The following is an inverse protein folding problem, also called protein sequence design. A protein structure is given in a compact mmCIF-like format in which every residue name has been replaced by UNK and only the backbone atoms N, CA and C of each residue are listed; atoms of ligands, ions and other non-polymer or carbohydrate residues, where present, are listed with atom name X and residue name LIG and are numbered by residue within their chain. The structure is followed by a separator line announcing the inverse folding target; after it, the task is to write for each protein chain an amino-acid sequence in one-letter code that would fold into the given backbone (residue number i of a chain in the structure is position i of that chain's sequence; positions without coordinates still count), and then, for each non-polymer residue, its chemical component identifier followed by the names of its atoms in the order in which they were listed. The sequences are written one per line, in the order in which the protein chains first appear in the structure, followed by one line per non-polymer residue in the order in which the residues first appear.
data_IF_326541935641
#
_entry.id   IF_326541935641
#
_cell.length_a   1.000
_cell.length_b   1.000
_cell.length_c   1.000
_cell.angle_alpha   90.00
_cell.angle_beta   90.00
_cell.angle_gamma   90.00
#
_symmetry.space_group_name_H-M   'P 1'
#
loop_
_entity.id
_entity.type
_entity.pdbx_description
1 polymer ?
#
# COMPACT_ATOMS: atom_id res chain seq x y z
N UNK A 1 15.51 10.86 -13.21
CA UNK A 1 15.31 9.83 -14.58
C UNK A 1 14.05 9.26 -13.38
N UNK A 2 13.43 8.20 -14.02
CA UNK A 2 12.86 6.65 -13.25
C UNK A 2 13.36 6.64 -12.08
N UNK A 3 14.85 6.53 -12.33
CA UNK A 3 16.08 5.55 -11.60
C UNK A 3 16.76 6.65 -10.47
N UNK A 4 15.87 7.88 -10.30
CA UNK A 4 16.62 9.29 -9.67
C UNK A 4 15.06 9.18 -8.58
N UNK A 5 14.20 8.60 -8.71
CA UNK A 5 12.83 8.94 -8.27
C UNK A 5 12.94 9.36 -6.76
N UNK A 6 13.69 8.08 -6.26
CA UNK A 6 13.73 7.99 -4.40
C UNK A 6 14.39 9.58 -4.10
N UNK A 7 15.19 10.46 -4.65
CA UNK A 7 16.27 11.32 -4.39
C UNK A 7 14.61 12.71 -4.52
N UNK A 8 13.43 12.75 -5.24
CA UNK A 8 12.75 13.55 -4.89
C UNK A 8 11.30 13.41 -3.89
N UNK A 9 11.35 11.74 -3.84
CA UNK A 9 10.04 11.36 -3.43
C UNK A 9 10.07 10.02 -2.70
N UNK A 10 9.28 9.94 -1.58
CA UNK A 10 8.98 9.00 -0.50
C UNK A 10 7.99 7.85 -1.34
N UNK A 11 9.04 6.88 -1.88
CA UNK A 11 8.27 5.93 -2.66
C UNK A 11 7.47 4.83 -2.43
N UNK A 12 8.16 4.63 -0.99
CA UNK A 12 7.51 3.69 -0.60
C UNK A 12 5.85 4.51 0.35
N UNK A 13 5.77 5.57 0.48
CA UNK A 13 4.72 6.12 0.95
C UNK A 13 3.92 6.41 -0.54
N UNK A 14 4.76 6.74 -1.54
CA UNK A 14 3.78 6.86 -3.08
C UNK A 14 3.02 5.78 -3.10
N UNK A 15 3.76 4.10 -2.94
CA UNK A 15 3.44 2.94 -3.35
C UNK A 15 2.07 2.41 -2.56
N UNK A 16 2.64 2.61 -1.22
CA UNK A 16 1.06 3.16 -0.30
C UNK A 16 -0.20 3.54 -0.63
N UNK A 17 -0.04 4.88 -0.88
CA UNK A 17 -1.30 5.71 -1.49
C UNK A 17 -2.14 4.80 -2.62
N UNK A 18 -0.77 4.54 -3.90
CA UNK A 18 -1.38 4.09 -5.59
C UNK A 18 -2.13 2.81 -4.48
N UNK A 19 -1.35 1.74 -3.39
CA UNK A 19 -1.99 0.70 -3.55
C UNK A 19 -3.30 0.78 -2.67
N UNK A 20 -3.01 1.58 -1.68
CA UNK A 20 -4.74 2.21 -0.67
C UNK A 20 -6.05 2.86 -1.89
N UNK A 21 -5.50 3.33 -2.77
CA UNK A 21 -6.63 4.01 -3.68
C UNK A 21 -6.94 2.72 -4.44
N UNK A 22 -6.16 1.76 -4.92
CA UNK A 22 -6.66 1.08 -5.39
C UNK A 22 -7.32 -0.11 -4.86
N UNK A 23 -7.01 -0.43 -3.60
CA UNK A 23 -7.75 -1.40 -2.68
C UNK A 23 -9.63 -0.96 -2.72
N UNK A 24 -9.37 0.17 -2.20
CA UNK A 24 -10.71 0.65 -1.66
C UNK A 24 -11.36 1.65 -3.17
N UNK A 25 -10.82 0.97 -4.16
CA UNK A 25 -11.81 1.84 -5.27
C UNK A 25 -12.00 3.75 -4.58
N UNK A 26 -10.88 4.01 -4.34
CA UNK A 26 -10.71 5.48 -4.20
C UNK A 26 -10.22 6.27 -5.51
N UNK A 27 -11.54 6.66 -6.68
CA UNK A 27 -11.51 6.91 -7.90
C UNK A 27 -11.50 8.42 -7.42
N UNK A 28 -12.16 8.87 -6.41
CA UNK A 28 -11.80 10.59 -6.43
C UNK A 28 -10.52 11.40 -5.69
N UNK A 29 -9.64 10.52 -6.20
CA UNK A 29 -8.18 10.67 -5.45
C UNK A 29 -7.56 11.11 -6.65
N UNK A 30 -5.98 10.78 -6.41
CA UNK A 30 -4.90 11.10 -7.53
C UNK A 30 -5.20 9.61 -8.78
N UNK A 31 -6.03 8.62 -8.62
CA UNK A 31 -6.28 7.60 -9.50
C UNK A 31 -7.42 7.74 -10.56
N UNK A 32 -8.40 8.27 -9.76
CA UNK A 32 -9.68 8.78 -10.71
C UNK A 32 -9.43 10.39 -11.53
N UNK A 33 -10.36 10.21 -12.07
CA UNK A 33 -10.81 10.70 -13.29
C UNK A 33 -10.16 12.51 -13.00
N UNK A 34 -10.56 13.16 -11.65
CA UNK A 34 -10.38 14.55 -11.46
C UNK A 34 -8.42 14.57 -10.75
N UNK A 35 -8.03 13.76 -10.23
CA UNK A 35 -6.40 13.48 -9.76
C UNK A 35 -6.34 14.76 -8.63
N UNK A 36 -7.19 14.42 -7.99
CA UNK A 36 -7.10 15.42 -7.08
C UNK A 36 -7.25 14.53 -5.34
N UNK A 37 -7.57 15.51 -4.27
CA UNK A 37 -8.06 14.76 -2.67
C UNK A 37 -6.24 14.08 -2.62
N UNK A 38 -5.31 15.14 -2.50
CA UNK A 38 -3.87 14.77 -1.64
C UNK A 38 -3.31 15.58 -1.65
N UNK A 39 -2.60 15.84 -0.45
CA UNK A 39 -1.35 17.10 -0.37
C UNK A 39 -0.33 16.14 -0.48
N UNK A 40 0.84 17.02 -1.17
CA UNK A 40 2.49 17.15 -1.13
C UNK A 40 2.47 17.61 -0.33
N UNK A 41 3.75 17.07 0.74
CA UNK A 41 4.40 17.45 1.76
C UNK A 41 6.35 17.11 1.75
N UNK A 42 6.61 17.87 1.93
CA UNK A 42 8.30 17.93 1.76
C UNK A 42 8.66 17.66 3.32
N UNK A 43 9.63 15.99 3.50
CA UNK A 43 9.53 15.77 4.80
C UNK A 43 11.36 16.54 5.52
N UNK A 44 11.38 16.39 6.59
CA UNK A 44 12.90 16.60 6.84
C UNK A 44 14.21 16.63 5.86
N UNK A 45 13.89 15.42 5.22
CA UNK A 45 14.90 15.01 4.16
C UNK A 45 15.00 15.11 2.87
N UNK A 46 13.95 16.24 2.51
CA UNK A 46 13.91 17.20 1.22
C UNK A 46 12.87 16.16 0.43
N UNK A 47 12.36 15.15 0.45
CA UNK A 47 11.45 14.26 -0.18
C UNK A 47 10.25 14.57 0.04
N UNK A 48 9.67 14.25 -1.41
CA UNK A 48 8.22 15.00 -1.23
C UNK A 48 7.29 13.85 -0.65
N UNK A 49 6.23 13.56 0.11
CA UNK A 49 5.76 12.63 0.41
C UNK A 49 3.75 13.30 0.63
N UNK A 50 3.04 12.06 -0.35
CA UNK A 50 1.64 12.49 -0.41
C UNK A 50 0.83 12.11 0.97
N UNK A 51 0.42 12.80 1.09
CA UNK A 51 -0.91 13.00 1.98
C UNK A 51 -1.96 12.88 1.62
N UNK A 52 -2.80 11.66 2.09
CA UNK A 52 -4.15 11.45 1.44
C UNK A 52 -5.74 12.08 2.20
N UNK A 53 -6.34 12.86 1.39
CA UNK A 53 -7.37 13.64 2.12
C UNK A 53 -8.67 13.26 1.52
N UNK A 54 -9.97 13.75 2.04
CA UNK A 54 -10.49 13.19 1.50
C UNK A 54 -11.63 12.15 0.87
N UNK A 55 -11.33 11.41 2.15
CA UNK A 55 -12.01 9.83 1.55
C UNK A 55 -13.39 9.69 1.41
N UNK A 56 -14.37 10.51 1.32
CA UNK A 56 -15.91 10.44 1.31
C UNK A 56 -16.33 9.40 0.82
N UNK A 57 -15.74 9.59 -0.86
CA UNK A 57 -16.29 9.18 -1.97
C UNK A 57 -15.64 7.85 -2.24
N UNK A 58 -14.42 7.16 -1.33
CA UNK A 58 -13.84 5.94 -1.39
C UNK A 58 -15.14 4.91 -1.49
N UNK A 59 -14.69 3.79 -1.68
CA UNK A 59 -15.62 2.45 -1.84
C UNK A 59 -16.61 2.54 -3.09
N UNK A 60 -16.04 2.88 -4.14
CA UNK A 60 -17.12 3.13 -4.82
C UNK A 60 -17.95 4.54 -5.06
N UNK A 61 -17.89 5.34 -4.07
CA UNK A 61 -18.89 6.54 -4.65
C UNK A 61 -18.35 7.47 -5.16
N UNK A 62 -17.41 7.71 -5.95
CA UNK A 62 -16.99 7.83 -7.25
C UNK A 62 -16.51 7.27 -8.19
N UNK A 63 -17.06 7.40 -9.24
CA UNK A 63 -17.24 6.07 -9.74
C UNK A 63 -16.50 6.26 -11.76
N UNK A 64 -15.80 7.55 -11.99
CA UNK A 64 -14.99 7.82 -12.86
C UNK A 64 -13.43 7.54 -12.85
N UNK A 65 -12.45 6.44 -13.65
CA UNK A 65 -11.76 5.99 -13.33
C UNK A 65 -10.83 6.91 -14.19
N UNK A 66 -11.07 7.63 -14.85
CA UNK A 66 -10.70 8.86 -15.72
C UNK A 66 -10.50 8.62 -17.40
N UNK A 67 -10.53 6.91 -17.33
CA UNK A 67 -9.86 6.54 -18.93
C UNK A 67 -11.99 6.32 -19.72
N UNK A 68 -12.87 5.26 -18.86
CA UNK A 68 -13.94 5.26 -19.54
C UNK A 68 -15.13 6.98 -19.33
N UNK A 69 -15.68 6.90 -20.76
CA UNK A 69 -16.31 8.13 -21.30
C UNK A 69 -17.77 8.18 -20.33
N UNK A 70 -18.25 6.51 -18.98
CA UNK A 70 -19.30 6.90 -18.35
C UNK A 70 -18.64 6.26 -16.89
N UNK A 71 -19.74 6.63 -15.92
CA UNK A 71 -19.35 6.12 -14.98
C UNK A 71 -19.33 4.48 -15.32
N UNK A 72 -18.72 4.04 -13.76
CA UNK A 72 -18.20 2.58 -14.27
C UNK A 72 -19.73 1.59 -13.27
N UNK A 73 -19.87 0.71 -13.84
CA UNK A 73 -21.05 -0.07 -12.92
C UNK A 73 -20.48 -0.64 -11.84
N UNK A 74 -21.38 -1.51 -11.01
CA UNK A 74 -21.23 -2.24 -9.61
C UNK A 74 -20.26 -3.03 -9.93
N UNK A 75 -20.11 -4.25 -10.74
CA UNK A 75 -19.16 -5.21 -11.66
C UNK A 75 -17.75 -4.49 -11.79
N UNK A 76 -17.64 -3.55 -12.21
CA UNK A 76 -16.53 -2.75 -12.88
C UNK A 76 -15.69 -2.26 -11.66
N UNK A 77 -16.69 -1.59 -10.55
CA UNK A 77 -15.59 -1.21 -9.40
C UNK A 77 -15.25 -2.60 -8.84
N UNK A 78 -15.97 -3.54 -8.73
CA UNK A 78 -15.60 -5.16 -8.30
C UNK A 78 -14.44 -5.42 -8.87
N UNK A 79 -14.41 -5.23 -10.36
CA UNK A 79 -12.97 -5.79 -10.76
C UNK A 79 -12.19 -4.80 -11.63
N UNK A 80 -12.12 -4.06 -10.63
CA UNK A 80 -11.44 -2.58 -11.23
C UNK A 80 -9.52 -3.23 -10.90
N UNK A 81 -8.91 -3.21 -12.16
CA UNK A 81 -8.01 -3.44 -12.14
C UNK A 81 -6.87 -2.97 -11.08
N UNK A 82 -6.17 -3.39 -10.73
CA UNK A 82 -4.68 -2.67 -9.92
C UNK A 82 -4.18 -2.03 -10.58
N UNK A 83 -3.81 -2.40 -11.75
CA UNK A 83 -2.38 -2.00 -13.20
C UNK A 83 -3.36 -0.93 -13.86
N UNK A 84 -4.55 -0.21 -13.94
CA UNK A 84 -5.50 0.04 -14.89
C UNK A 84 -4.39 1.16 -15.60
N UNK A 85 -4.17 2.26 -14.82
CA UNK A 85 -2.95 3.43 -15.50
C UNK A 85 -1.42 3.07 -16.18
N UNK A 86 -1.44 1.74 -15.76
CA UNK A 86 0.49 1.38 -15.83
C UNK A 86 -0.47 0.60 -17.30
N UNK A 87 -0.95 -0.40 -17.68
CA UNK A 87 -1.55 -1.61 -18.19
C UNK A 87 -1.79 -0.74 -20.00
N UNK A 88 -2.33 0.54 -19.61
CA UNK A 88 -2.67 1.36 -20.51
C UNK A 88 -1.87 3.08 -20.73
N UNK A 89 -0.76 2.62 -20.03
CA UNK A 89 0.56 3.64 -20.16
C UNK A 89 -0.07 5.43 -20.21
N UNK A 90 -1.33 5.40 -19.40
CA UNK A 90 -1.69 6.74 -19.05
C UNK A 90 -0.93 7.89 -18.78
N UNK A 91 -0.60 9.17 -19.71
CA UNK A 91 0.22 9.70 -19.46
C UNK A 91 -0.74 10.80 -18.77
N UNK A 92 -1.51 10.94 -18.39
CA UNK A 92 -2.45 11.40 -17.34
C UNK A 92 -2.70 11.32 -16.11
N UNK A 93 -1.87 9.85 -15.87
CA UNK A 93 -1.33 9.45 -14.53
C UNK A 93 0.09 9.31 -14.48
N UNK A 94 1.34 10.17 -14.32
CA UNK A 94 2.86 10.20 -14.51
C UNK A 94 3.21 9.18 -13.78
N UNK A 95 2.67 9.46 -12.05
CA UNK A 95 3.50 8.93 -11.17
C UNK A 95 2.92 7.59 -11.00
N UNK A 96 1.95 7.06 -11.31
CA UNK A 96 1.43 5.28 -12.04
C UNK A 96 2.84 5.05 -12.87
N UNK A 97 2.53 5.36 -14.14
CA UNK A 97 3.17 4.96 -15.21
C UNK A 97 4.59 4.48 -14.79
N UNK A 98 5.31 5.81 -14.48
CA UNK A 98 6.39 6.04 -14.03
C UNK A 98 7.29 5.08 -12.84
N UNK A 99 6.26 5.12 -11.12
CA UNK A 99 6.73 4.03 -10.47
C UNK A 99 6.62 2.85 -10.56
N UNK A 100 5.51 2.02 -11.54
CA UNK A 100 5.29 0.37 -11.96
C UNK A 100 5.67 0.06 -13.02
N UNK A 101 6.69 1.02 -13.57
CA UNK A 101 7.80 0.64 -14.17
C UNK A 101 8.97 0.10 -13.58
N UNK A 102 9.32 0.20 -12.63
CA UNK A 102 10.21 -0.58 -11.87
C UNK A 102 10.05 -1.53 -11.45
N UNK A 103 10.72 -3.05 -11.56
CA UNK A 103 10.48 -3.94 -11.32
C UNK A 103 10.12 -3.95 -9.81
N UNK A 104 11.05 -3.86 -9.33
CA UNK A 104 11.07 -4.01 -7.64
C UNK A 104 10.16 -3.23 -7.02
N UNK A 105 9.56 -1.77 -7.51
CA UNK A 105 8.28 -1.05 -6.85
C UNK A 105 7.03 -1.79 -7.49
N UNK A 106 7.39 -2.19 -8.23
CA UNK A 106 5.65 -2.82 -8.99
C UNK A 106 5.17 -4.13 -7.68
N UNK A 107 6.70 -4.90 -7.34
CA UNK A 107 6.21 -5.87 -6.94
C UNK A 107 6.07 -5.30 -5.28
N UNK A 108 6.94 -4.62 -4.59
CA UNK A 108 6.27 -3.72 -3.33
C UNK A 108 4.94 -3.36 -3.33
N UNK A 109 4.65 -2.34 -4.52
CA UNK A 109 3.45 -1.82 -4.81
C UNK A 109 2.18 -3.31 -4.53
N UNK A 110 2.10 -4.57 -5.11
CA UNK A 110 1.59 -5.46 -4.92
C UNK A 110 1.92 -6.06 -3.68
N UNK A 111 3.04 -5.65 -2.98
CA UNK A 111 3.21 -6.57 -1.40
C UNK A 111 2.23 -5.42 -0.66
N UNK A 112 1.76 -3.97 -0.68
CA UNK A 112 1.39 -3.43 -0.09
C UNK A 112 -0.43 -3.59 -0.55
N UNK A 113 -0.78 -3.52 -1.46
CA UNK A 113 -2.06 -4.39 -1.53
C UNK A 113 -2.47 -5.52 -0.99
N UNK A 114 -1.24 -6.67 -1.09
CA UNK A 114 -1.47 -7.82 -0.07
C UNK A 114 -1.91 -7.46 1.11
N UNK A 115 -0.92 -6.74 1.87
CA UNK A 115 -1.06 -5.88 3.42
C UNK A 115 -2.33 -5.65 3.53
N UNK A 116 -2.61 -4.67 2.47
CA UNK A 116 -4.00 -4.32 2.92
C UNK A 116 -5.17 -5.09 3.27
N UNK A 117 -5.32 -5.91 1.70
CA UNK A 117 -6.09 -7.16 1.74
C UNK A 117 -6.10 -8.14 2.87
N UNK A 118 -4.70 -8.48 3.81
CA UNK A 118 -4.87 -9.25 4.68
C UNK A 118 -5.49 -8.82 5.53
N UNK A 119 -4.80 -8.04 6.28
CA UNK A 119 -5.35 -7.28 7.59
C UNK A 119 -6.31 -6.86 7.47
N UNK A 120 -7.01 -6.21 6.52
CA UNK A 120 -8.53 -5.80 6.68
C UNK A 120 -9.81 -6.02 5.68
N UNK A 121 -9.55 -7.14 4.88
CA UNK A 121 -10.90 -7.77 4.11
C UNK A 121 -10.76 -8.97 4.53
N UNK A 122 -9.83 -9.82 4.24
CA UNK A 122 -9.78 -11.27 4.60
C UNK A 122 -9.96 -11.54 5.86
N UNK A 123 -9.19 -10.74 6.59
CA UNK A 123 -9.36 -10.79 7.87
C UNK A 123 -10.94 -10.40 8.50
N UNK A 124 -11.71 -9.70 7.86
CA UNK A 124 -13.02 -9.57 8.21
C UNK A 124 -13.47 -8.05 9.00
N UNK A 125 -11.92 -7.39 9.09
CA UNK A 125 -11.85 -5.89 9.92
C UNK A 125 -12.75 -5.03 9.75
N UNK A 126 -12.64 -4.66 8.72
CA UNK A 126 -13.68 -3.99 7.47
C UNK A 126 -14.98 -3.76 7.93
N UNK A 127 -15.60 -4.66 7.67
CA UNK A 127 -16.72 -4.75 8.18
C UNK A 127 -17.27 -4.64 9.47
N UNK A 128 -16.83 -5.49 10.55
CA UNK A 128 -16.38 -5.19 12.33
C UNK A 128 -16.67 -3.50 12.49
N UNK A 129 -15.73 -3.04 12.02
CA UNK A 129 -15.30 -1.55 12.14
C UNK A 129 -16.44 -0.98 11.57
N UNK A 130 -16.92 -1.01 10.25
CA UNK A 130 -17.80 -0.49 9.44
C UNK A 130 -19.35 -0.65 10.65
N UNK A 131 -19.36 -1.85 10.78
CA UNK A 131 -20.54 -1.99 12.25
C UNK A 131 -20.68 -1.31 13.28
N UNK A 132 -19.32 -1.28 13.95
CA UNK A 132 -19.17 -0.62 15.41
C UNK A 132 -19.58 0.91 15.03
N UNK A 133 -19.08 1.26 13.72
CA UNK A 133 -19.45 2.79 13.58
C UNK A 133 -20.86 2.79 13.01
N UNK A 134 -21.30 2.36 12.44
CA UNK A 134 -22.87 2.29 12.38
C UNK A 134 -23.75 2.41 13.70
N UNK A 135 -23.30 1.70 14.53
CA UNK A 135 -24.32 1.55 15.70
C UNK A 135 -23.76 2.68 16.89
N UNK A 136 -22.44 3.57 16.67
CA UNK A 136 -22.60 4.47 17.15
C UNK A 136 -23.06 5.61 17.15
N UNK A 137 -23.33 5.92 15.61
CA UNK A 137 -24.16 7.09 14.78
C UNK A 137 -25.21 7.02 14.46
N UNK A 138 -26.06 5.39 14.85
CA UNK A 138 -27.03 5.18 14.37
C UNK A 138 -28.73 5.98 14.62
N UNK A 139 -28.88 6.32 15.91
CA UNK A 139 -29.42 7.43 16.70
C UNK A 139 -29.12 8.68 16.32
N UNK A 140 -28.39 9.01 16.36
CA UNK A 140 -28.01 10.48 15.61
C UNK A 140 -28.19 10.67 14.07
N UNK A 141 -28.15 9.62 13.14
CA UNK A 141 -28.93 9.99 11.74
C UNK A 141 -30.03 9.69 11.80
N UNK A 142 -31.02 8.83 12.43
CA UNK A 142 -32.41 8.60 12.67
C UNK A 142 -32.83 10.26 13.20
N UNK A 143 -32.40 10.69 14.11
CA UNK A 143 -32.88 12.17 14.88
C UNK A 143 -32.67 13.57 14.15
N UNK A 144 -31.87 13.22 12.80
CA UNK A 144 -30.91 14.33 12.31
C UNK A 144 -31.68 14.99 11.46
N UNK A 145 -32.52 16.18 11.11
CA UNK A 145 -33.39 16.44 10.29
C UNK A 145 -32.64 16.86 9.16
N UNK A 146 -31.63 17.16 9.09
CA UNK A 146 -30.55 17.59 7.94
C UNK A 146 -29.82 16.54 7.38
N UNK A 147 -29.93 15.20 7.80
CA UNK A 147 -29.27 14.33 6.83
C UNK A 147 -29.25 14.15 5.76
N UNK A 148 -28.18 13.89 5.02
CA UNK A 148 -28.00 14.06 3.32
C UNK A 148 -28.80 12.75 2.72
N UNK A 149 -29.02 11.36 3.35
CA UNK A 149 -29.66 10.34 3.23
C UNK A 149 -30.97 9.82 3.75
N UNK A 150 -32.06 8.82 3.31
CA UNK A 150 -32.71 8.33 4.68
C UNK A 150 -32.18 7.50 5.35
N UNK A 151 -32.87 7.48 6.77
CA UNK A 151 -32.05 6.31 7.78
C UNK A 151 -32.26 4.93 6.99
N UNK A 152 -33.25 4.53 6.09
CA UNK A 152 -33.34 3.22 5.66
C UNK A 152 -31.97 2.88 4.57
N UNK A 153 -31.86 4.05 3.76
CA UNK A 153 -30.40 3.75 3.04
C UNK A 153 -29.06 3.62 3.84
N UNK A 154 -29.06 4.28 4.62
CA UNK A 154 -28.32 4.43 5.48
C UNK A 154 -27.98 3.02 6.39
N UNK A 155 -28.95 2.23 6.88
CA UNK A 155 -28.68 1.29 7.13
C UNK A 155 -28.89 -0.09 6.16
N UNK A 156 -29.09 -0.16 5.21
CA UNK A 156 -28.73 -0.80 3.66
C UNK A 156 -27.87 -1.19 3.74
N UNK A 157 -26.80 0.44 3.25
CA UNK A 157 -25.64 0.55 2.32
C UNK A 157 -24.69 -0.24 2.60
N UNK A 158 -24.08 -0.77 4.21
CA UNK A 158 -23.32 -1.33 4.38
C UNK A 158 -23.46 -2.82 3.87
N UNK A 159 -24.78 -3.26 3.24
CA UNK A 159 -24.76 -4.65 2.80
C UNK A 159 -25.48 -4.75 0.84
N UNK A 160 -25.81 -3.35 0.55
CA UNK A 160 -26.63 -3.83 -0.78
C UNK A 160 -26.41 -2.17 -1.10
N UNK A 161 -26.39 -1.88 -2.16
CA UNK A 161 -26.81 -0.77 -3.52
C UNK A 161 -27.90 -0.38 -2.76
N UNK A 162 -27.95 1.36 -3.08
CA UNK A 162 -29.32 1.84 -2.47
C UNK A 162 -29.21 3.24 -3.12
N UNK A 163 -30.19 4.20 -3.45
CA UNK A 163 -30.22 5.16 -4.65
C UNK A 163 -30.02 6.41 -3.32
N UNK A 164 -29.39 6.96 -3.72
CA UNK A 164 -29.18 8.61 -3.67
C UNK A 164 -29.84 10.01 -4.43
N UNK A 165 -30.51 10.07 -4.28
CA UNK A 165 -31.90 10.66 -5.43
C UNK A 165 -31.59 9.66 -6.67
N UNK A 166 -30.78 10.30 -7.74
CA UNK A 166 -30.22 9.55 -9.18
C UNK A 166 -29.83 8.62 -9.10
N UNK A 167 -28.28 8.44 -8.32
CA UNK A 167 -27.36 7.67 -8.13
C UNK A 167 -27.50 6.67 -7.34
N UNK A 168 -26.99 5.23 -8.24
CA UNK A 168 -26.75 4.05 -7.12
C UNK A 168 -25.85 4.54 -6.42
N UNK A 169 -25.49 3.95 -5.24
CA UNK A 169 -24.31 4.16 -4.53
C UNK A 169 -24.41 2.40 -3.74
N UNK A 170 -23.33 1.89 -4.23
CA UNK A 170 -22.82 0.32 -3.76
C UNK A 170 -22.60 0.20 -2.86
N UNK A 171 -23.10 -1.33 -2.08
CA UNK A 171 -23.18 -1.25 -0.77
C UNK A 171 -21.61 -1.60 -0.29
N UNK A 172 -21.19 -1.68 1.01
CA UNK A 172 -19.98 -1.36 1.29
C UNK A 172 -19.10 -3.42 1.39
N UNK A 173 -19.94 -3.61 2.01
CA UNK A 173 -19.67 -5.12 2.08
C UNK A 173 -19.59 -5.89 0.59
N UNK A 174 -21.12 -5.38 -0.21
CA UNK A 174 -20.81 -5.74 -1.72
C UNK A 174 -20.14 -5.62 -2.37
N UNK A 175 -19.36 -4.25 -2.51
CA UNK A 175 -18.56 -4.11 -3.09
C UNK A 175 -17.04 -5.03 -2.81
N UNK A 176 -16.78 -4.97 -1.53
CA UNK A 176 -15.21 -5.46 -0.91
C UNK A 176 -15.03 -6.68 -0.95
N UNK A 177 -16.48 -8.25 -0.98
CA UNK A 177 -16.33 -9.17 -0.34
C UNK A 177 -16.15 -9.63 -2.15
N UNK A 178 -16.77 -9.09 -3.29
CA UNK A 178 -16.68 -9.12 -4.71
C UNK A 178 -14.79 -9.12 -5.28
N UNK A 179 -15.06 -8.02 -4.50
CA UNK A 179 -13.40 -7.15 -5.06
C UNK A 179 -12.19 -7.63 -4.14
N UNK A 180 -12.35 -8.36 -3.01
CA UNK A 180 -11.68 -8.66 -2.39
C UNK A 180 -11.24 -10.78 -3.46
N UNK A 181 -12.36 -11.07 -3.53
CA UNK A 181 -12.13 -12.53 -4.43
C UNK A 181 -11.43 -11.73 -5.83
N UNK A 182 -12.18 -11.15 -6.47
CA UNK A 182 -10.84 -10.50 -7.77
C UNK A 182 -10.05 -10.17 -7.71
N UNK A 183 -9.38 -9.11 -6.77
CA UNK A 183 -7.55 -9.23 -6.38
C UNK A 183 -7.13 -10.58 -5.90
N UNK A 184 -7.53 -11.41 -5.15
CA UNK A 184 -7.16 -12.32 -4.41
C UNK A 184 -6.86 -13.69 -5.24
N UNK A 185 -7.73 -14.15 -7.02
CA UNK A 185 -8.03 -14.62 -7.98
C UNK A 185 -7.07 -14.29 -8.70
N UNK A 186 -5.87 -13.18 -8.53
CA UNK A 186 -5.32 -12.10 -9.42
C UNK A 186 -4.01 -13.51 -9.49
N UNK A 187 -3.11 -13.68 -10.33
CA UNK A 187 -1.90 -14.51 -10.81
C UNK A 187 -1.18 -14.67 -10.47
N UNK A 188 -0.61 -12.87 -10.08
CA UNK A 188 0.40 -12.51 -9.00
C UNK A 188 0.33 -13.07 -7.60
N UNK A 189 -0.82 -13.02 -6.81
CA UNK A 189 -1.29 -13.23 -5.63
C UNK A 189 -1.38 -14.96 -5.57
N UNK A 190 -1.26 -15.52 -6.15
CA UNK A 190 -1.54 -16.98 -6.45
C UNK A 190 0.01 -17.60 -5.78
N UNK A 191 1.02 -16.95 -5.40
CA UNK A 191 2.24 -17.27 -4.87
C UNK A 191 2.36 -16.47 -3.94
N UNK A 192 2.38 -16.94 -2.16
CA UNK A 192 2.79 -16.25 -1.15
C UNK A 192 3.66 -15.54 -1.53
N UNK A 193 3.77 -13.81 -1.34
CA UNK A 193 5.17 -13.76 -0.83
C UNK A 193 5.86 -13.69 0.20
N UNK A 194 7.41 -13.15 0.17
CA UNK A 194 8.54 -13.58 0.85
C UNK A 194 7.90 -13.80 2.46
N UNK A 195 8.11 -14.64 3.38
CA UNK A 195 7.98 -14.53 4.68
C UNK A 195 9.91 -13.64 5.47
N UNK A 196 9.64 -12.57 6.17
CA UNK A 196 10.77 -12.41 6.89
C UNK A 196 10.20 -12.53 8.16
N UNK A 197 11.35 -13.47 8.70
CA UNK A 197 11.58 -13.90 9.96
C UNK A 197 11.96 -12.94 10.99
N UNK A 198 12.93 -13.65 12.07
CA UNK A 198 13.55 -12.92 12.90
C UNK A 198 15.04 -12.07 12.51
N UNK A 199 14.99 -10.83 12.57
CA UNK A 199 15.18 -9.50 12.14
C UNK A 199 16.93 -9.18 13.51
N UNK A 200 17.84 -9.60 13.21
CA UNK A 200 19.68 -9.14 13.99
C UNK A 200 19.98 -8.36 13.87
N UNK A 201 19.86 -7.26 14.26
CA UNK A 201 21.04 -5.95 13.90
C UNK A 201 21.85 -5.98 15.21
N UNK A 202 23.11 -5.71 14.75
CA UNK A 202 24.51 -5.78 15.58
C UNK A 202 25.22 -4.35 15.42
N UNK A 203 25.64 -3.68 16.31
CA UNK A 203 27.03 -2.96 15.97
C UNK A 203 27.95 -3.39 16.70
N UNK A 204 29.09 -3.07 15.66
CA UNK A 204 30.04 -3.72 15.52
C UNK A 204 31.59 -2.55 14.96
N UNK A 205 31.82 -2.05 16.10
CA UNK A 205 33.17 -0.91 15.86
C UNK A 205 32.31 0.16 15.43
N UNK A 206 32.38 0.54 14.05
CA UNK A 206 31.92 1.76 13.18
C UNK A 206 31.52 1.15 12.30
N UNK A 207 30.71 0.18 11.92
CA UNK A 207 29.94 -0.68 11.69
C UNK A 207 28.63 -1.03 12.04
N UNK A 208 27.24 -1.36 11.57
CA UNK A 208 26.25 -1.77 11.60
C UNK A 208 26.09 -3.03 10.44
N UNK A 209 25.76 -4.53 11.13
CA UNK A 209 25.15 -5.57 10.79
C UNK A 209 24.13 -5.85 10.88
N UNK A 210 23.46 -6.14 9.67
CA UNK A 210 21.94 -6.74 10.29
C UNK A 210 21.76 -7.84 9.05
N UNK A 211 21.33 -8.85 9.81
CA UNK A 211 21.06 -9.94 9.32
C UNK A 211 19.32 -10.28 9.60
N UNK A 212 19.03 -11.46 8.96
CA UNK A 212 17.69 -11.23 8.92
C UNK A 212 17.13 -13.11 8.43
N UNK A 213 16.05 -13.60 8.95
CA UNK A 213 16.02 -14.95 8.53
C UNK A 213 14.61 -14.85 6.84
N UNK A 214 15.06 -15.09 5.81
CA UNK A 214 14.06 -15.28 5.03
C UNK A 214 13.64 -16.07 4.17
N UNK A 215 12.22 -16.68 4.19
CA UNK A 215 11.73 -17.90 3.37
C UNK A 215 11.15 -17.16 2.04
N UNK A 216 11.93 -17.98 1.22
CA UNK A 216 11.06 -17.31 -0.46
C UNK A 216 11.42 -15.94 -1.31
N UNK A 217 12.54 -15.45 -0.65
CA UNK A 217 13.06 -14.58 -0.95
C UNK A 217 13.99 -14.90 -2.61
N UNK A 218 13.93 -14.29 -3.63
CA UNK A 218 14.91 -14.03 -4.28
C UNK A 218 15.77 -12.99 -4.11
N UNK A 219 15.45 -11.90 -3.38
CA UNK A 219 16.09 -10.61 -3.20
C UNK A 219 15.97 -10.03 -1.91
N UNK A 220 16.84 -9.35 -1.38
CA UNK A 220 16.40 -8.75 -0.13
C UNK A 220 17.63 -7.32 0.20
N UNK A 221 17.00 -6.29 0.58
CA UNK A 221 17.48 -4.86 0.68
C UNK A 221 17.49 -4.36 1.94
N UNK A 222 18.62 -4.11 2.54
CA UNK A 222 18.34 -2.98 3.55
C UNK A 222 18.24 -1.80 3.42
N UNK A 223 17.05 -0.92 3.60
CA UNK A 223 17.10 0.69 3.28
C UNK A 223 17.07 1.50 4.53
N UNK A 224 18.33 1.88 4.51
CA UNK A 224 18.41 2.85 5.90
C UNK A 224 18.62 4.50 5.84
N UNK A 225 18.57 5.34 7.13
CA UNK A 225 19.36 6.22 7.25
C UNK A 225 19.80 6.50 8.28
N UNK A 226 20.47 8.05 8.53
CA UNK A 226 20.70 8.24 9.73
C UNK A 226 20.44 8.51 10.98
N UNK A 227 19.27 9.43 10.64
CA UNK A 227 17.84 10.24 10.83
C UNK A 227 17.14 11.14 9.99
N UNK A 228 15.79 11.28 10.57
CA UNK A 228 14.92 11.83 9.95
C UNK A 228 15.19 12.81 8.64
N UNK A 229 16.55 13.69 8.71
CA UNK A 229 16.84 14.59 7.95
C UNK A 229 17.81 13.75 6.89
N UNK A 230 17.97 12.43 6.91
CA UNK A 230 18.77 11.65 5.79
C UNK A 230 17.84 10.90 5.16
N UNK A 231 17.96 10.97 3.92
CA UNK A 231 17.22 10.40 2.79
C UNK A 231 17.90 8.83 2.94
N UNK A 232 16.69 8.03 2.64
CA UNK A 232 16.85 6.13 2.66
C UNK A 232 17.81 6.05 1.82
N UNK A 233 18.78 5.18 1.96
CA UNK A 233 19.85 4.31 1.27
C UNK A 233 19.37 2.63 1.11
N UNK A 234 19.67 2.47 -0.14
CA UNK A 234 19.41 0.95 -0.64
C UNK A 234 20.76 0.11 -0.88
N UNK A 235 20.64 -0.66 -0.31
CA UNK A 235 21.63 -1.44 -0.11
C UNK A 235 21.18 -2.88 -0.30
N UNK A 236 21.95 -3.85 -0.94
CA UNK A 236 21.68 -5.14 -0.87
C UNK A 236 22.27 -5.84 0.21
N UNK A 237 21.04 -6.84 0.25
CA UNK A 237 21.52 -7.46 0.49
C UNK A 237 21.85 -9.09 0.39
N UNK A 238 22.48 -10.11 1.03
CA UNK A 238 23.41 -11.32 -0.01
C UNK A 238 23.10 -12.55 0.80
N UNK A 239 22.90 -13.78 0.85
CA UNK A 239 22.86 -15.06 1.29
C UNK A 239 24.07 -16.02 0.39
N UNK A 240 25.05 -15.77 0.72
CA UNK A 240 26.44 -16.05 0.13
C UNK A 240 27.82 -16.36 1.17
N UNK A 241 27.72 -16.68 2.63
CA UNK A 241 28.40 -17.15 3.36
C UNK A 241 29.21 -15.46 3.68
N UNK A 242 29.32 -14.50 3.41
CA UNK A 242 30.27 -13.40 2.80
C UNK A 242 29.85 -12.06 3.52
N UNK A 243 29.23 -11.93 3.64
CA UNK A 243 28.06 -10.84 3.97
C UNK A 243 27.56 -10.53 5.70
N UNK A 244 28.39 -11.03 6.34
CA UNK A 244 28.09 -11.73 7.51
C UNK A 244 26.92 -12.56 8.00
N UNK A 245 26.36 -12.83 6.69
CA UNK A 245 25.28 -13.98 6.94
C UNK A 245 25.81 -15.47 6.84
N UNK A 246 25.25 -16.71 7.60
CA UNK A 246 26.02 -17.32 8.25
C UNK A 246 26.46 -18.79 6.47
N UNK A 247 25.61 -19.64 6.33
CA UNK A 247 26.04 -20.77 4.76
C UNK A 247 25.92 -20.06 3.94
N UNK A 248 26.48 -20.00 3.05
CA UNK A 248 25.71 -20.15 1.59
C UNK A 248 24.28 -20.85 1.44
N UNK A 249 23.33 -19.94 0.92
CA UNK A 249 21.97 -20.76 0.55
C UNK A 249 20.77 -20.83 2.11
N UNK A 250 21.60 -20.56 3.07
CA UNK A 250 20.87 -21.34 4.32
C UNK A 250 19.05 -20.36 4.97
N UNK A 251 19.13 -19.08 3.42
CA UNK A 251 18.33 -18.30 3.51
C UNK A 251 18.31 -17.35 4.92
N UNK A 252 19.38 -16.65 5.39
CA UNK A 252 20.10 -16.04 6.33
C UNK A 252 20.61 -14.28 5.42
N UNK A 253 20.12 -13.96 5.33
CA UNK A 253 20.36 -12.78 4.86
C UNK A 253 21.77 -11.39 5.54
N UNK A 254 22.56 -11.40 5.04
CA UNK A 254 23.57 -10.39 5.34
C UNK A 254 23.86 -9.13 4.72
N UNK A 255 24.03 -8.11 5.56
CA UNK A 255 24.87 -7.17 5.21
C UNK A 255 25.56 -6.21 6.33
N UNK A 256 26.52 -5.49 5.72
CA UNK A 256 27.57 -4.72 6.67
C UNK A 256 27.29 -3.53 6.27
N UNK A 257 27.01 -1.60 6.50
CA UNK A 257 26.89 -1.01 6.98
C UNK A 257 27.96 -0.27 7.58
N UNK A 258 29.69 0.67 6.90
CA UNK A 258 30.24 1.00 7.44
C UNK A 258 30.07 2.51 7.82
N UNK A 259 30.91 3.11 8.61
CA UNK A 259 30.59 4.48 8.77
C UNK A 259 29.59 4.87 9.99
N UNK A 260 28.78 3.90 10.02
CA UNK A 260 27.55 4.24 11.20
C UNK A 260 27.83 3.25 12.53
N UNK A 261 27.18 4.17 13.35
CA UNK A 261 26.96 3.12 14.47
C UNK A 261 25.76 3.23 15.11
N UNK A 262 24.45 3.82 14.40
CA UNK A 262 23.01 4.18 14.32
C UNK A 262 22.63 4.12 13.18
N UNK A 263 21.29 3.86 13.30
CA UNK A 263 20.40 3.63 12.25
C UNK A 263 19.01 3.83 12.65
N UNK A 264 18.27 4.21 11.67
CA UNK A 264 16.58 4.08 11.10
C UNK A 264 16.54 3.06 9.98
N UNK A 265 15.79 1.69 9.90
CA UNK A 265 16.03 1.15 8.82
C UNK A 265 14.57 0.08 8.78
N UNK A 266 14.35 -0.37 7.76
CA UNK A 266 13.71 -1.45 7.08
C UNK A 266 14.19 -2.33 6.06
N UNK A 267 13.77 -3.50 5.92
CA UNK A 267 14.03 -4.76 4.63
C UNK A 267 12.99 -4.49 3.56
N UNK A 268 13.29 -4.98 2.62
CA UNK A 268 12.38 -5.37 1.12
C UNK A 268 12.88 -6.33 1.14
N UNK A 269 12.03 -7.68 1.28
CA UNK A 269 12.09 -9.06 0.57
C UNK A 269 11.46 -9.25 -0.51
N UNK A 270 12.26 -9.54 -1.74
CA UNK A 270 12.04 -9.41 -2.99
C UNK A 270 11.25 -10.95 -3.32
N UNK A 271 10.13 -11.50 -3.94
CA UNK A 271 10.17 -12.83 -4.04
C UNK A 271 9.95 -12.81 -5.67
N UNK A 272 9.28 -14.13 -6.31
CA UNK A 272 9.28 -14.40 -7.40
C UNK A 272 7.83 -13.29 -8.04
N UNK A 273 6.69 -12.71 -7.28
CA UNK A 273 5.46 -11.70 -8.15
C UNK A 273 5.65 -10.95 -7.19
N UNK A 274 6.08 -10.90 -5.57
CA UNK A 274 5.67 -9.32 -5.02
C UNK A 274 6.89 -9.25 -3.93
N UNK A 275 7.09 -7.92 -3.73
CA UNK A 275 8.16 -7.98 -2.55
C UNK A 275 7.29 -6.81 -1.26
N UNK A 276 7.64 -7.77 0.12
CA UNK A 276 7.22 -7.08 1.60
C UNK A 276 8.24 -6.56 1.83
N UNK A 277 7.62 -5.62 2.67
CA UNK A 277 8.69 -4.85 3.84
C UNK A 277 8.62 -5.39 5.13
N UNK A 278 9.54 -4.97 6.18
CA UNK A 278 9.96 -5.48 7.28
C UNK A 278 10.45 -4.31 7.86
N UNK A 279 9.74 -3.81 9.14
CA UNK A 279 7.86 -4.12 9.02
C UNK A 279 6.80 -3.63 7.84
N UNK A 280 5.78 -4.62 8.51
CA UNK A 280 4.87 -4.15 6.93
C UNK A 280 4.48 -2.98 6.74
N UNK A 281 4.93 -1.78 7.42
CA UNK A 281 3.92 -0.68 6.73
C UNK A 281 5.35 0.24 7.18
N UNK A 282 6.56 -0.21 6.71
CA UNK A 282 7.86 0.81 6.56
C UNK A 282 7.74 2.12 6.25
N UNK A 283 7.00 2.45 6.08
CA UNK A 283 6.66 3.97 5.52
C UNK A 283 6.11 4.81 6.69
N UNK A 284 5.45 4.23 7.62
CA UNK A 284 5.00 4.42 8.91
C UNK A 284 5.53 4.15 10.02
N UNK A 285 6.52 2.91 9.73
CA UNK A 285 7.12 2.32 10.98
C UNK A 285 8.22 1.60 10.56
N UNK A 286 9.30 1.55 11.17
CA UNK A 286 10.86 1.54 10.74
C UNK A 286 11.28 0.79 12.09
N UNK A 287 12.90 0.17 11.77
CA UNK A 287 13.14 -0.10 13.44
C UNK A 287 14.20 0.71 13.27
N UNK A 288 14.98 0.83 14.42
CA UNK A 288 15.86 1.08 14.98
C UNK A 288 17.03 1.10 15.78
N UNK A 289 18.54 0.84 15.49
CA UNK A 289 19.74 0.39 15.94
C UNK A 289 20.47 1.53 16.36
N UNK A 290 20.99 1.30 17.81
CA UNK A 290 21.84 2.40 18.60
C UNK A 290 23.13 1.32 18.99
#
# INVERSE_FOLDING_TARGET
SPEQVDTVLQVDAALWMLAFNSVLVNLDSYTGRLSHNYYLFETPDGLMTPLVWDMNLSFGGFRFDGLSKRDLSNEELQTLSPFLHYKTKNTARPLIVRLLANPLYRKVYLGHIWTILQDNFVSGWYVQRAEEIRALIREEVRQDPHRLYSYEAFEQNLDTTVMAGRSAIIGIRELMEARTRYLLAHPLFRIPPPVVGEVRPMVFDDSVIINADCADAEGMWLVWRRDARDRWHYVQMFDDGGHADEMPGDKVWGVSVEGVSAMQYYLIAEGPRMAITWPKRASFGFAEVE
#
